data_IF_322496581685
#
_entry.id   IF_322496581685
#
_cell.length_a   1.000
_cell.length_b   1.000
_cell.length_c   1.000
_cell.angle_alpha   90.00
_cell.angle_beta   90.00
_cell.angle_gamma   90.00
#
_symmetry.space_group_name_H-M   'P 1'
#
loop_
_entity.id
_entity.type
_entity.pdbx_description
1 polymer ?
#
# COMPACT_ATOMS: atom_id res chain seq x y z
N UNK A 1 25.85 9.55 0.71
CA UNK A 1 24.66 10.75 1.05
C UNK A 1 24.34 10.90 2.65
N UNK A 2 24.78 12.41 3.25
CA UNK A 2 25.08 12.60 4.83
C UNK A 2 23.48 12.97 4.68
N UNK A 3 22.72 12.65 5.48
CA UNK A 3 21.57 12.44 5.76
C UNK A 3 21.47 14.02 7.20
N UNK A 4 20.45 14.68 7.13
CA UNK A 4 20.30 15.81 8.49
C UNK A 4 20.12 14.56 9.31
N UNK A 5 20.42 15.16 10.89
CA UNK A 5 20.37 14.42 12.04
C UNK A 5 20.02 15.44 13.17
N UNK A 6 18.95 15.43 14.17
CA UNK A 6 18.86 15.97 15.03
C UNK A 6 19.86 15.79 16.36
N UNK A 7 21.05 16.46 16.58
CA UNK A 7 21.77 16.34 17.12
C UNK A 7 21.01 16.09 18.82
N UNK A 8 19.61 16.65 19.53
CA UNK A 8 18.87 15.89 20.37
C UNK A 8 17.67 16.04 19.85
N UNK A 9 16.68 15.08 20.36
CA UNK A 9 15.46 14.52 20.15
C UNK A 9 14.54 15.69 21.41
N UNK A 10 14.04 16.75 21.01
CA UNK A 10 13.30 17.35 21.62
C UNK A 10 11.91 17.21 22.09
N UNK A 11 11.76 16.00 21.71
CA UNK A 11 10.71 14.95 21.88
C UNK A 11 9.30 15.58 21.60
N UNK A 12 9.33 16.55 20.72
CA UNK A 12 8.28 17.23 19.90
C UNK A 12 8.20 17.10 18.23
N UNK A 13 7.44 15.58 17.81
CA UNK A 13 7.55 15.29 16.58
C UNK A 13 6.70 16.33 15.79
N UNK A 14 6.64 16.50 14.82
CA UNK A 14 5.00 17.17 14.54
C UNK A 14 5.43 16.80 12.95
N UNK A 15 3.99 16.20 12.73
CA UNK A 15 3.63 15.80 10.97
C UNK A 15 4.48 17.14 10.33
N UNK A 16 5.21 17.18 8.99
CA UNK A 16 4.83 17.70 7.83
C UNK A 16 4.55 17.95 6.99
N UNK A 17 4.23 19.26 6.67
CA UNK A 17 3.37 19.47 5.45
C UNK A 17 3.04 18.61 4.24
N UNK A 18 4.43 17.92 4.15
CA UNK A 18 3.97 17.27 2.66
C UNK A 18 3.50 15.48 3.16
N UNK A 19 3.93 15.42 4.64
CA UNK A 19 2.85 14.02 5.05
C UNK A 19 1.56 14.18 4.83
N UNK A 20 1.13 15.64 5.94
CA UNK A 20 -0.25 15.99 5.72
C UNK A 20 -1.27 15.80 4.76
N UNK A 21 -0.38 16.52 3.71
CA UNK A 21 -1.38 16.40 1.99
C UNK A 21 -1.43 14.53 1.66
N UNK A 22 -0.44 14.01 1.78
CA UNK A 22 -0.08 12.35 1.37
C UNK A 22 -1.59 12.29 2.37
N UNK A 23 -1.54 12.00 3.67
CA UNK A 23 -2.60 11.14 4.71
C UNK A 23 -4.02 12.38 3.64
N UNK A 24 -4.28 13.30 3.51
CA UNK A 24 -5.26 13.81 2.94
C UNK A 24 -6.06 12.85 1.71
N UNK A 25 -4.67 12.77 0.17
CA UNK A 25 -5.17 12.08 -0.43
C UNK A 25 -5.29 10.45 -0.14
N UNK A 26 -4.83 9.96 0.84
CA UNK A 26 -4.92 8.74 0.63
C UNK A 26 -6.37 8.42 1.67
N UNK A 27 -6.70 9.30 1.97
CA UNK A 27 -8.19 9.65 2.03
C UNK A 27 -9.02 9.57 1.37
N UNK A 28 -9.00 10.47 0.59
CA UNK A 28 -9.72 10.63 -0.63
C UNK A 28 -9.61 9.68 -1.84
N UNK A 29 -8.71 8.65 -1.89
CA UNK A 29 -8.70 7.28 -2.20
C UNK A 29 -9.11 6.23 -1.71
N UNK A 30 -9.28 6.36 -0.44
CA UNK A 30 -10.00 5.24 0.55
C UNK A 30 -11.54 5.29 0.35
N UNK A 31 -11.89 6.49 0.32
CA UNK A 31 -13.06 7.22 -0.09
C UNK A 31 -13.57 6.71 -1.44
N UNK A 32 -13.11 7.21 -2.68
CA UNK A 32 -13.41 6.69 -3.98
C UNK A 32 -13.72 5.09 -3.97
N UNK A 33 -12.88 4.44 -3.53
CA UNK A 33 -12.93 3.22 -3.33
C UNK A 33 -13.71 2.47 -2.71
N UNK A 34 -14.72 3.29 -2.03
CA UNK A 34 -15.60 2.83 -0.88
C UNK A 34 -14.92 2.07 0.46
N UNK A 35 -13.59 2.30 0.78
CA UNK A 35 -13.08 1.91 1.69
C UNK A 35 -13.56 2.36 3.35
N UNK A 36 -13.76 1.54 4.10
CA UNK A 36 -14.41 2.51 5.75
C UNK A 36 -13.03 2.80 6.54
N UNK A 37 -11.95 2.22 6.03
CA UNK A 37 -11.09 2.13 6.65
C UNK A 37 -9.83 2.33 5.62
N UNK A 38 -8.60 3.34 6.80
CA UNK A 38 -7.68 3.59 5.47
C UNK A 38 -6.79 2.54 5.57
N UNK A 39 -6.78 2.26 4.23
CA UNK A 39 -5.27 1.10 3.90
C UNK A 39 -4.03 1.63 3.59
N UNK A 40 -2.94 0.82 3.18
CA UNK A 40 -1.92 0.91 3.70
C UNK A 40 -1.85 1.48 1.87
N UNK A 41 -2.64 0.52 1.03
CA UNK A 41 -2.33 0.37 -0.24
C UNK A 41 -2.78 1.89 -0.70
N UNK A 42 -4.15 2.95 0.38
CA UNK A 42 -4.29 4.14 -0.15
C UNK A 42 -3.43 4.84 -0.07
N UNK A 43 -2.52 5.19 1.17
CA UNK A 43 -1.60 5.53 1.43
C UNK A 43 -0.13 5.73 0.24
N UNK A 44 0.26 4.52 -0.34
CA UNK A 44 1.26 4.12 -1.04
C UNK A 44 0.44 4.76 -2.71
N UNK A 45 -0.29 4.80 -3.06
CA UNK A 45 -1.44 5.26 -4.03
C UNK A 45 -1.29 7.10 -4.00
N UNK A 46 -1.41 7.37 -2.66
CA UNK A 46 -1.10 9.05 -2.68
C UNK A 46 0.34 9.41 -2.17
N UNK A 47 1.11 8.58 -2.57
CA UNK A 47 2.08 8.76 -2.30
C UNK A 47 3.18 9.24 -3.86
N UNK A 48 2.61 8.15 -4.75
CA UNK A 48 2.22 8.19 -6.24
C UNK A 48 1.68 9.24 -7.35
N UNK A 49 1.32 9.89 -6.38
CA UNK A 49 0.18 11.06 -6.79
C UNK A 49 1.10 11.94 -7.68
N UNK A 50 0.83 12.37 -8.50
CA UNK A 50 1.29 13.86 -9.58
C UNK A 50 1.66 15.05 -8.44
N UNK A 51 2.77 15.32 -8.45
CA UNK A 51 3.59 16.53 -7.31
C UNK A 51 3.81 16.39 -6.16
N UNK A 52 3.62 14.83 -5.66
CA UNK A 52 4.30 14.26 -4.77
C UNK A 52 5.62 14.45 -4.98
N UNK A 53 6.63 14.75 -4.06
CA UNK A 53 7.86 14.81 -3.78
C UNK A 53 8.69 13.13 -3.73
N UNK A 54 7.87 12.51 -3.32
CA UNK A 54 7.88 10.67 -3.42
C UNK A 54 8.21 10.26 -4.74
N UNK A 55 7.27 11.20 -5.65
CA UNK A 55 7.22 10.47 -7.12
C UNK A 55 8.02 9.88 -8.28
N UNK A 56 8.97 11.53 -7.63
CA UNK A 56 10.51 10.93 -8.05
C UNK A 56 11.01 10.27 -7.65
N UNK A 57 10.84 9.58 -6.64
CA UNK A 57 11.70 8.36 -5.80
C UNK A 57 11.53 7.15 -5.80
N UNK A 58 9.91 6.93 -6.22
CA UNK A 58 9.36 5.36 -7.24
C UNK A 58 10.16 5.61 -8.60
N UNK A 59 9.30 6.47 -9.42
CA UNK A 59 9.86 6.75 -10.68
C UNK A 59 11.31 6.27 -10.92
N UNK A 60 12.27 6.50 -9.84
CA UNK A 60 13.58 6.42 -9.97
C UNK A 60 13.76 4.78 -9.46
N UNK A 61 13.06 4.19 -8.25
CA UNK A 61 13.24 2.62 -8.24
C UNK A 61 12.24 1.96 -9.57
N UNK A 62 12.01 2.32 -10.58
CA UNK A 62 11.41 1.84 -11.75
C UNK A 62 9.87 1.48 -11.28
N UNK A 63 9.27 2.12 -10.26
CA UNK A 63 7.84 1.97 -10.39
C UNK A 63 6.81 3.34 -10.76
N UNK A 64 5.33 3.16 -12.08
CA UNK A 64 5.30 4.26 -11.64
C UNK A 64 3.78 3.82 -11.32
N UNK A 65 2.68 4.99 -11.09
CA UNK A 65 1.17 5.04 -10.62
C UNK A 65 0.60 3.95 -11.13
N UNK A 66 0.58 3.35 -12.27
CA UNK A 66 -0.17 2.47 -13.42
C UNK A 66 0.37 1.33 -12.64
N UNK A 67 1.73 1.00 -12.63
CA UNK A 67 1.95 -0.32 -11.97
C UNK A 67 1.50 -0.33 -11.00
N UNK A 68 1.74 0.43 -9.66
CA UNK A 68 0.98 0.26 -8.62
C UNK A 68 -0.47 0.46 -8.00
N UNK A 69 -0.66 0.72 -9.44
CA UNK A 69 -2.38 0.54 -9.25
C UNK A 69 -3.02 -0.82 -9.67
N UNK A 70 -2.40 -1.47 -10.69
CA UNK A 70 -2.75 -2.30 -10.94
C UNK A 70 -2.29 -3.87 -9.91
N UNK A 71 -1.15 -3.70 -9.24
CA UNK A 71 -0.88 -4.60 -8.55
C UNK A 71 -1.57 -4.42 -6.91
N UNK A 72 -2.10 -2.82 -6.77
CA UNK A 72 -2.70 -3.06 -5.91
C UNK A 72 -4.62 -3.67 -6.15
N UNK A 73 -4.83 -3.80 -7.30
CA UNK A 73 -5.65 -4.51 -8.02
C UNK A 73 -6.21 -5.36 -7.71
N UNK A 74 -4.94 -6.18 -7.98
CA UNK A 74 -4.72 -7.47 -7.96
C UNK A 74 -4.66 -8.15 -6.56
N UNK A 75 -3.93 -7.51 -5.36
CA UNK A 75 -3.91 -7.85 -4.35
C UNK A 75 -5.53 -7.65 -3.88
N UNK A 76 -5.91 -6.65 -3.96
CA UNK A 76 -7.70 -6.63 -3.57
C UNK A 76 -8.47 -7.83 -3.84
N UNK A 77 -8.47 -8.17 -5.06
CA UNK A 77 -9.29 -9.41 -5.86
C UNK A 77 -10.54 -8.86 -5.76
N UNK A 78 -10.81 -7.12 -5.70
CA UNK A 78 -12.10 -6.77 -5.42
C UNK A 78 -13.07 -6.23 -4.40
N UNK A 79 -11.89 -6.81 -3.13
CA UNK A 79 -12.24 -6.61 -1.70
C UNK A 79 -12.20 -5.10 -0.98
N UNK A 80 -12.97 -4.92 -0.54
CA UNK A 80 -12.57 -3.01 0.44
C UNK A 80 -11.82 -3.26 1.33
N UNK A 81 -11.66 -2.41 2.27
CA UNK A 81 -10.91 -2.52 3.39
C UNK A 81 -12.15 -1.39 4.25
N UNK A 82 -12.99 -2.57 4.93
CA UNK A 82 -14.21 -2.69 6.16
C UNK A 82 -13.87 -2.96 7.34
N UNK A 83 -13.09 -3.54 8.10
CA UNK A 83 -12.47 -4.00 9.04
C UNK A 83 -10.82 -2.96 9.27
N UNK A 84 -10.47 -3.24 10.53
CA UNK A 84 -8.84 -2.45 10.76
C UNK A 84 -8.36 -3.94 10.06
N UNK A 85 -8.63 -4.94 10.34
CA UNK A 85 -7.47 -6.08 10.00
C UNK A 85 -7.33 -6.87 8.55
N UNK A 86 -8.43 -6.28 7.31
CA UNK A 86 -8.42 -7.03 6.32
C UNK A 86 -7.53 -7.40 5.94
N UNK A 87 -6.53 -6.07 6.17
CA UNK A 87 -5.17 -6.40 4.88
C UNK A 87 -4.39 -7.49 5.74
N UNK A 88 -4.35 -7.31 6.78
CA UNK A 88 -3.81 -8.61 7.65
C UNK A 88 -4.45 -10.39 7.41
N UNK A 89 -5.96 -10.16 6.81
CA UNK A 89 -6.58 -11.20 6.67
C UNK A 89 -6.28 -11.79 5.55
N UNK A 90 -6.36 -11.16 4.34
CA UNK A 90 -5.87 -10.73 3.30
C UNK A 90 -4.27 -11.53 2.91
N UNK A 91 -3.50 -11.35 3.38
CA UNK A 91 -2.12 -11.52 3.38
C UNK A 91 -2.17 -13.37 4.35
N UNK A 92 -3.06 -13.26 5.25
CA UNK A 92 -2.98 -14.82 6.08
C UNK A 92 -3.60 -15.99 5.00
N UNK A 93 -4.24 -15.44 4.12
CA UNK A 93 -4.60 -16.56 2.99
C UNK A 93 -3.08 -16.79 2.46
N UNK A 94 -2.63 -16.35 1.93
CA UNK A 94 -1.37 -16.45 1.11
C UNK A 94 -0.33 -17.18 2.19
N UNK A 95 0.06 -16.60 3.01
CA UNK A 95 1.11 -17.09 4.21
C UNK A 95 0.42 -18.47 4.51
N UNK A 96 -0.55 -18.31 5.29
CA UNK A 96 -1.00 -19.67 5.94
C UNK A 96 -1.96 -20.89 5.17
N UNK A 97 -2.46 -20.24 3.90
CA UNK A 97 -3.22 -21.50 3.28
C UNK A 97 -2.79 -21.75 1.80
N UNK A 98 -2.85 -23.13 1.73
CA UNK A 98 -1.92 -23.86 0.45
C UNK A 98 -3.12 -23.72 -0.40
N UNK A 99 -2.67 -22.68 -1.75
CA UNK A 99 -3.30 -22.98 -2.69
C UNK A 99 -3.22 -24.36 -3.76
N UNK A 100 -4.66 -25.27 -3.12
CA UNK A 100 -4.70 -26.28 -4.06
C UNK A 100 -5.07 -26.42 -5.49
N UNK A 101 -5.49 -24.89 -6.01
CA UNK A 101 -6.06 -24.79 -7.84
C UNK A 101 -4.73 -25.05 -8.13
N UNK A 102 -3.54 -23.89 -7.82
CA UNK A 102 -1.99 -23.83 -8.28
C UNK A 102 -2.01 -25.23 -8.62
N UNK A 103 -1.53 -25.88 -7.11
CA UNK A 103 -1.00 -27.22 -6.95
C UNK A 103 -1.76 -28.45 -7.91
N UNK A 104 -2.83 -28.49 -8.31
CA UNK A 104 -3.61 -29.34 -9.51
C UNK A 104 -3.13 -29.06 -10.78
N UNK A 105 -3.57 -27.49 -11.06
CA UNK A 105 -2.57 -27.42 -12.25
C UNK A 105 -0.92 -27.62 -12.76
N UNK A 106 -0.33 -27.40 -11.67
CA UNK A 106 1.24 -28.04 -11.76
C UNK A 106 0.96 -29.76 -11.56
N UNK A 107 0.14 -30.24 -11.56
CA UNK A 107 0.19 -32.00 -11.38
C UNK A 107 0.81 -32.63 -10.41
N UNK A 108 0.38 -31.69 -9.14
CA UNK A 108 1.20 -31.76 -7.89
C UNK A 108 0.38 -32.72 -6.66
N UNK A 109 -0.83 -32.84 -7.11
CA UNK A 109 -2.17 -33.22 -6.09
C UNK A 109 -2.34 -34.59 -7.06
N UNK A 110 -2.25 -35.78 -6.14
CA UNK A 110 -2.70 -36.79 -6.35
C UNK A 110 -3.88 -37.26 -6.80
N UNK A 111 -4.48 -38.02 -7.75
CA UNK A 111 -5.58 -38.38 -8.43
C UNK A 111 -6.54 -38.46 -7.54
#
# INVERSE_FOLDING_TARGET
VYFPHLNAATGDISISPGLARVMNLAEKFAQQKGDQFLSTEAVVSAMLENGSDLQAVFLNAGFNAGQVAEAITGLRAGESVDANDTENHRQALEKYTLDLTARAEQGQLDP
#
